data_IF_768760197216
#
_entry.id   IF_768760197216
#
_cell.length_a   1.000
_cell.length_b   1.000
_cell.length_c   1.000
_cell.angle_alpha   90.00
_cell.angle_beta   90.00
_cell.angle_gamma   90.00
#
_symmetry.space_group_name_H-M   'P 1'
#
loop_
_entity.id
_entity.type
_entity.pdbx_description
1 polymer ?
#
# COMPACT_ATOMS: atom_id res chain seq x y z
N UNK A 1 -17.64 5.32 10.80
CA UNK A 1 -16.94 6.87 11.22
C UNK A 1 -15.40 6.17 11.19
N UNK A 2 -14.54 7.02 10.47
CA UNK A 2 -12.52 7.42 10.53
C UNK A 2 -12.60 7.64 12.20
N UNK A 3 -11.92 6.87 12.45
CA UNK A 3 -11.29 7.10 13.75
C UNK A 3 -9.99 8.55 13.86
N UNK A 4 -10.14 9.45 14.70
CA UNK A 4 -9.23 10.41 14.82
C UNK A 4 -7.83 10.09 14.74
N UNK A 5 -7.18 9.11 14.59
CA UNK A 5 -5.87 8.50 14.57
C UNK A 5 -5.62 8.53 13.56
N UNK A 6 -6.81 7.95 12.87
CA UNK A 6 -6.62 6.81 10.99
C UNK A 6 -6.63 8.71 10.07
N UNK A 7 -7.72 9.56 10.49
CA UNK A 7 -8.02 11.02 10.06
C UNK A 7 -6.34 11.84 9.79
N UNK A 8 -5.54 11.90 11.29
CA UNK A 8 -4.59 12.39 11.56
C UNK A 8 -3.50 11.74 10.73
N UNK A 9 -2.61 10.74 10.39
CA UNK A 9 -2.19 10.06 10.04
C UNK A 9 -2.61 10.04 8.07
N UNK A 10 -3.88 10.04 7.93
CA UNK A 10 -4.25 10.51 6.34
C UNK A 10 -3.57 12.25 6.60
N UNK A 11 -3.92 12.82 6.99
CA UNK A 11 -3.09 14.15 6.75
C UNK A 11 -2.11 14.14 7.05
N UNK A 12 -1.33 13.63 7.29
CA UNK A 12 0.11 13.94 7.45
C UNK A 12 0.63 13.39 5.99
N UNK A 13 0.49 11.68 5.70
CA UNK A 13 0.58 11.62 4.45
C UNK A 13 0.48 12.56 3.28
N UNK A 14 -0.93 13.42 3.27
CA UNK A 14 -1.23 14.18 2.23
C UNK A 14 -0.18 15.42 2.04
N UNK A 15 -0.35 15.91 3.42
CA UNK A 15 0.69 17.18 3.76
C UNK A 15 2.37 17.52 3.08
N UNK A 16 2.42 15.35 2.80
CA UNK A 16 3.45 15.14 2.83
C UNK A 16 4.19 14.96 1.17
N UNK A 17 2.97 14.42 0.23
CA UNK A 17 3.26 14.19 -1.60
C UNK A 17 3.18 16.05 -2.00
N UNK A 18 2.17 16.91 -1.17
CA UNK A 18 2.37 18.51 -1.53
C UNK A 18 3.67 19.22 -1.72
N UNK A 19 4.54 18.54 -0.78
CA UNK A 19 6.11 19.22 -0.03
C UNK A 19 7.19 18.66 -1.17
N UNK A 20 6.71 17.41 -1.61
CA UNK A 20 8.21 16.86 -2.48
C UNK A 20 8.77 17.13 -2.98
N UNK A 21 9.67 18.56 -3.15
CA UNK A 21 10.18 18.97 -4.42
C UNK A 21 11.67 18.28 -3.85
N UNK A 22 12.52 17.66 -5.12
CA UNK A 22 14.17 17.25 -5.73
C UNK A 22 15.05 17.55 -4.66
N UNK A 23 14.88 16.05 -3.72
CA UNK A 23 16.13 15.83 -3.06
C UNK A 23 16.13 14.16 -3.02
N UNK A 24 17.62 13.29 -3.58
CA UNK A 24 17.67 11.93 -3.52
C UNK A 24 16.77 11.33 -2.76
N UNK A 25 15.90 10.82 -2.41
CA UNK A 25 14.63 9.82 -1.67
C UNK A 25 15.34 8.46 -1.98
N UNK A 26 15.47 7.45 -0.79
CA UNK A 26 15.30 5.73 -1.46
C UNK A 26 14.07 5.44 -2.07
N UNK A 27 14.21 4.36 -2.16
CA UNK A 27 12.97 3.46 -3.27
C UNK A 27 11.74 4.10 -2.89
N UNK A 28 11.26 4.40 -1.40
CA UNK A 28 10.23 4.07 -1.39
C UNK A 28 9.49 5.32 -0.28
N UNK A 29 9.40 6.50 -1.54
CA UNK A 29 9.01 7.83 -0.89
C UNK A 29 7.72 8.02 -0.63
N UNK A 30 6.79 7.27 -0.61
CA UNK A 30 5.03 7.57 -0.19
C UNK A 30 4.95 6.98 1.29
N UNK A 31 6.04 6.62 2.17
CA UNK A 31 5.90 5.99 3.73
C UNK A 31 7.02 7.05 4.19
N UNK A 32 7.44 7.49 3.94
CA UNK A 32 9.12 7.64 4.20
C UNK A 32 9.08 9.06 4.78
N UNK A 33 9.92 9.43 6.41
CA UNK A 33 10.10 8.56 7.57
C UNK A 33 9.33 8.64 8.02
N UNK A 34 7.87 8.74 7.77
CA UNK A 34 6.93 8.97 9.05
C UNK A 34 6.46 7.60 9.14
N UNK A 35 6.32 6.32 8.68
CA UNK A 35 5.71 5.00 8.59
C UNK A 35 6.94 4.11 8.96
N UNK A 36 6.91 3.46 10.16
CA UNK A 36 7.37 2.81 10.68
C UNK A 36 7.21 1.09 10.45
N UNK A 37 8.42 0.54 11.03
CA UNK A 37 7.53 -1.36 10.86
C UNK A 37 6.89 -1.26 12.25
N UNK A 38 7.42 0.07 13.07
CA UNK A 38 6.52 -0.24 14.81
C UNK A 38 5.10 -0.20 14.31
N UNK A 39 4.45 0.88 13.40
CA UNK A 39 3.00 1.14 13.02
C UNK A 39 2.58 0.47 12.38
N UNK A 40 3.51 -0.23 11.71
CA UNK A 40 2.79 -1.85 11.01
C UNK A 40 2.51 -2.68 11.75
N UNK A 41 3.39 -2.81 12.74
CA UNK A 41 3.97 -4.09 13.86
C UNK A 41 2.19 -3.51 14.35
N UNK A 42 2.62 -2.71 15.09
CA UNK A 42 1.35 -2.28 15.86
C UNK A 42 -0.10 -2.27 15.68
N UNK A 43 -0.59 -2.08 14.11
CA UNK A 43 -1.36 -1.97 13.34
C UNK A 43 -1.82 -3.41 13.17
N UNK A 44 -0.90 -4.31 12.95
CA UNK A 44 -1.60 -5.89 12.80
C UNK A 44 -2.12 -6.30 14.07
N UNK A 45 -2.07 -5.90 15.21
CA UNK A 45 -3.02 -6.10 16.12
C UNK A 45 -4.20 -5.67 16.63
N UNK A 46 -3.97 -4.64 15.86
CA UNK A 46 -5.65 -4.01 15.87
C UNK A 46 -6.75 -5.17 15.41
N UNK A 47 -8.00 -4.98 15.91
CA UNK A 47 -9.13 -5.75 15.40
C UNK A 47 -9.64 -5.98 13.83
N UNK A 48 -9.76 -6.56 13.27
CA UNK A 48 -10.35 -6.82 12.01
C UNK A 48 -11.38 -5.38 11.42
N UNK A 49 -10.72 -5.30 10.46
CA UNK A 49 -12.17 -3.82 10.29
C UNK A 49 -11.30 -2.72 10.39
N UNK A 50 -10.57 -2.74 11.67
CA UNK A 50 -10.30 -1.52 12.35
C UNK A 50 -9.83 -0.27 11.01
N UNK A 51 -10.09 0.81 11.40
CA UNK A 51 -9.81 2.12 10.05
C UNK A 51 -7.98 2.24 10.06
N UNK A 52 -7.57 1.98 11.27
CA UNK A 52 -6.04 2.28 10.95
C UNK A 52 -5.43 1.36 10.48
N UNK A 53 -5.91 0.30 10.60
CA UNK A 53 -5.27 -1.52 9.81
C UNK A 53 -5.51 -0.81 8.07
N UNK A 54 -6.44 -0.28 7.45
CA UNK A 54 -6.79 -0.10 6.22
C UNK A 54 -5.98 0.99 5.81
N UNK A 55 -6.03 2.21 6.52
CA UNK A 55 -5.15 3.36 6.39
C UNK A 55 -3.62 2.97 6.31
N UNK A 56 -3.48 2.20 6.93
CA UNK A 56 -1.43 1.75 6.72
C UNK A 56 -1.88 0.86 5.48
N UNK A 57 -2.37 -0.28 5.24
CA UNK A 57 -2.48 -0.68 4.16
C UNK A 57 -2.21 -0.31 2.90
N UNK A 58 -3.33 0.75 3.26
CA UNK A 58 -3.42 1.64 2.11
C UNK A 58 -2.55 2.87 1.43
N UNK A 59 -1.87 3.04 2.65
CA UNK A 59 -0.70 4.56 2.44
C UNK A 59 0.54 3.18 1.74
N UNK A 60 0.62 2.05 1.83
CA UNK A 60 1.36 1.20 1.24
C UNK A 60 1.21 0.89 -0.02
N UNK A 61 0.10 0.76 -0.19
CA UNK A 61 -0.05 0.45 -1.66
C UNK A 61 0.58 1.01 -2.75
N UNK A 62 1.05 2.40 -3.31
CA UNK A 62 1.71 2.65 -4.10
C UNK A 62 3.16 2.35 -3.89
N UNK A 63 3.77 2.15 -2.99
CA UNK A 63 5.04 1.38 -2.90
C UNK A 63 5.29 0.08 -3.03
N UNK A 64 4.16 -0.69 -2.89
CA UNK A 64 4.35 -1.72 -2.95
C UNK A 64 4.00 -2.39 -4.41
N UNK A 65 2.85 -1.54 -5.15
CA UNK A 65 2.97 -1.67 -6.77
C UNK A 65 4.24 -0.84 -7.48
N UNK A 66 4.83 -0.02 -6.84
CA UNK A 66 5.64 0.84 -7.98
C UNK A 66 7.20 0.25 -7.54
N UNK A 67 7.57 0.10 -6.59
CA UNK A 67 9.13 -0.51 -6.02
C UNK A 67 9.04 -2.26 -6.21
N UNK A 68 9.99 -2.32 -7.03
CA UNK A 68 10.67 -3.67 -6.93
C UNK A 68 11.00 -4.44 -5.87
N UNK A 69 11.50 -3.81 -4.38
CA UNK A 69 11.72 -3.74 -3.35
C UNK A 69 11.05 -2.93 -2.01
N UNK A 70 9.77 -3.03 -2.00
CA UNK A 70 8.97 -2.92 -1.21
C UNK A 70 9.47 -2.91 0.47
N UNK A 71 9.64 -1.63 0.97
CA UNK A 71 10.28 -1.63 2.31
C UNK A 71 9.79 -2.48 3.36
N UNK A 72 8.44 -2.32 3.55
CA UNK A 72 7.42 -3.13 4.02
C UNK A 72 7.31 -4.81 3.43
N UNK A 73 8.16 -4.89 2.99
CA UNK A 73 7.99 -6.67 2.31
C UNK A 73 7.86 -7.61 3.53
N UNK A 74 9.14 -7.88 4.38
CA UNK A 74 9.43 -8.57 5.28
C UNK A 74 8.17 -8.73 6.56
N UNK A 75 7.49 -7.11 6.76
CA UNK A 75 6.46 -7.12 7.94
C UNK A 75 5.04 -7.93 7.01
N UNK A 76 5.17 -7.49 5.74
CA UNK A 76 3.76 -8.21 4.76
C UNK A 76 4.17 -9.80 5.22
N UNK A 77 5.13 -9.80 4.91
CA UNK A 77 5.59 -12.01 5.14
C UNK A 77 5.59 -12.12 7.20
N UNK A 78 5.93 -11.61 7.91
CA UNK A 78 6.02 -11.61 9.43
C UNK A 78 4.21 -11.54 9.99
N UNK A 79 3.86 -10.71 9.48
CA UNK A 79 2.22 -10.18 10.09
C UNK A 79 1.30 -10.49 8.60
N UNK A 80 1.03 -11.87 8.83
CA UNK A 80 0.11 -11.81 7.53
C UNK A 80 -1.56 -11.40 7.94
N UNK A 81 -1.84 -10.68 9.36
CA UNK A 81 -2.61 -9.82 8.71
C UNK A 81 -2.46 -8.93 8.37
N UNK A 82 -1.68 -8.43 8.27
CA UNK A 82 -0.93 -6.72 7.67
C UNK A 82 -1.00 -7.35 6.07
N UNK A 83 -0.28 -8.00 5.84
CA UNK A 83 -0.21 -8.75 4.41
C UNK A 83 -1.52 -9.20 3.59
N UNK A 84 -2.72 -9.49 4.39
CA UNK A 84 -3.99 -9.65 3.74
C UNK A 84 -4.63 -8.08 3.50
N UNK A 85 -4.25 -7.38 4.71
CA UNK A 85 -5.15 -6.11 4.16
C UNK A 85 -4.30 -5.06 3.38
N UNK A 86 -2.85 -5.17 3.08
CA UNK A 86 -2.57 -4.81 1.93
C UNK A 86 -2.73 -5.34 0.36
N UNK A 87 -2.81 -6.69 0.47
CA UNK A 87 -3.46 -7.11 -0.87
C UNK A 87 -5.10 -6.73 -0.84
N UNK A 88 -5.63 -6.82 -0.05
CA UNK A 88 -7.04 -6.10 -0.14
C UNK A 88 -7.06 -4.82 -0.91
N UNK A 89 -5.98 -3.91 -0.19
CA UNK A 89 -5.63 -2.61 -0.24
C UNK A 89 -5.54 -2.36 -2.15
N UNK A 90 -4.50 -2.95 -2.35
CA UNK A 90 -3.65 -3.07 -3.57
C UNK A 90 -4.64 -4.03 -5.07
N UNK A 91 -6.20 -5.00 -4.31
CA UNK A 91 -7.23 -4.93 -4.96
C UNK A 91 -7.72 -3.92 -5.10
N UNK A 92 -8.06 -3.34 -4.15
CA UNK A 92 -9.54 -2.20 -4.65
C UNK A 92 -8.62 -0.87 -5.37
N UNK A 93 -7.17 -0.41 -5.27
CA UNK A 93 -6.66 0.25 -6.56
C UNK A 93 -6.25 -0.38 -8.03
N UNK A 94 -6.12 -1.23 -8.06
CA UNK A 94 -6.22 -2.03 -9.06
C UNK A 94 -6.88 -1.86 -9.94
N UNK A 95 -8.59 -2.32 -9.41
CA UNK A 95 -10.11 -2.20 -9.76
C UNK A 95 -10.06 -0.70 -10.29
N UNK A 96 -9.96 0.28 -9.16
CA UNK A 96 -9.89 2.25 -9.41
C UNK A 96 -9.41 2.20 -10.78
N UNK A 97 -8.26 1.54 -11.17
CA UNK A 97 -6.92 2.10 -12.20
C UNK A 97 -8.17 1.08 -13.50
N UNK A 98 -8.61 0.06 -13.20
CA UNK A 98 -9.03 -0.84 -14.15
C UNK A 98 -10.17 0.44 -14.94
N UNK A 99 -10.99 0.80 -14.02
CA UNK A 99 -11.97 1.92 -14.16
C UNK A 99 -11.30 3.36 -14.93
N UNK A 100 -10.51 3.28 -15.81
CA UNK A 100 -9.53 4.63 -16.13
C UNK A 100 -8.92 3.98 -17.45
N UNK A 101 -9.77 2.81 -17.49
CA UNK A 101 -9.53 2.48 -18.94
C UNK A 101 -7.54 1.67 -19.44
N UNK A 102 -6.86 1.40 -18.05
CA UNK A 102 -5.57 0.72 -18.20
C UNK A 102 -5.42 -0.52 -18.59
N UNK A 103 -4.30 -1.01 -19.12
CA UNK A 103 -4.78 -2.17 -19.39
C UNK A 103 -3.43 -2.87 -18.20
N UNK A 104 -3.92 -3.48 -17.26
CA UNK A 104 -3.45 -4.15 -16.25
C UNK A 104 -2.94 -5.71 -17.11
N UNK A 105 -1.33 -6.04 -16.18
CA UNK A 105 -1.31 -6.89 -16.56
C UNK A 105 0.52 -7.69 -16.02
N UNK A 106 0.50 -8.81 -15.82
CA UNK A 106 1.61 -9.77 -14.92
C UNK A 106 1.90 -10.71 -15.41
N UNK A 107 3.38 -10.97 -15.51
CA UNK A 107 3.76 -12.34 -15.41
C UNK A 107 3.56 -13.50 -14.79
N UNK A 108 2.47 -14.82 -15.52
CA UNK A 108 2.51 -16.29 -14.80
C UNK A 108 3.81 -16.34 -14.24
N UNK A 109 4.01 -16.35 -13.11
CA UNK A 109 5.31 -17.17 -12.56
C UNK A 109 5.94 -18.70 -12.62
N UNK A 110 4.37 -19.33 -13.40
CA UNK A 110 4.65 -21.07 -13.64
C UNK A 110 5.18 -20.94 -15.57
N UNK A 111 4.87 -20.34 -16.35
CA UNK A 111 5.04 -20.57 -17.58
C UNK A 111 5.32 -19.05 -18.32
N UNK A 112 5.73 -17.99 -17.65
CA UNK A 112 6.28 -16.60 -18.18
C UNK A 112 5.34 -16.03 -18.99
N UNK A 113 4.32 -16.05 -19.09
CA UNK A 113 3.15 -16.05 -20.14
C UNK A 113 2.40 -14.35 -19.46
N UNK A 114 2.10 -13.11 -20.08
CA UNK A 114 1.83 -12.11 -19.83
C UNK A 114 0.25 -12.74 -19.80
N UNK A 115 -0.38 -12.46 -18.64
CA UNK A 115 -1.78 -12.64 -17.90
C UNK A 115 -2.19 -10.80 -18.07
N UNK A 116 -3.50 -10.88 -18.81
CA UNK A 116 -3.83 -9.49 -19.00
C UNK A 116 -5.13 -9.65 -17.36
N UNK A 117 -5.26 -8.52 -17.03
CA UNK A 117 -6.47 -8.34 -15.83
C UNK A 117 -7.41 -7.76 -16.85
N UNK A 118 -8.65 -8.66 -16.73
CA UNK A 118 -9.95 -8.56 -17.33
C UNK A 118 -10.62 -7.21 -17.20
N UNK A 119 -11.14 -6.66 -18.30
CA UNK A 119 -12.19 -5.58 -18.22
C UNK A 119 -13.57 -5.96 -18.00
N UNK A 120 -13.68 -5.65 -16.30
CA UNK A 120 -15.09 -5.71 -15.91
C UNK A 120 -16.01 -4.63 -16.21
#
# INVERSE_FOLDING_TARGET
>A
MESKVARDIKEAICYLDSNNTKRYVPLDNYTWPWLTSKHIVSGAFLPREHPVRQTLAAACVPGYLGCKNHKFAQEAEDYPIFGADLLRAVRLALNAAHRLSERVSFTDPFDDKIIYLSQN
#
